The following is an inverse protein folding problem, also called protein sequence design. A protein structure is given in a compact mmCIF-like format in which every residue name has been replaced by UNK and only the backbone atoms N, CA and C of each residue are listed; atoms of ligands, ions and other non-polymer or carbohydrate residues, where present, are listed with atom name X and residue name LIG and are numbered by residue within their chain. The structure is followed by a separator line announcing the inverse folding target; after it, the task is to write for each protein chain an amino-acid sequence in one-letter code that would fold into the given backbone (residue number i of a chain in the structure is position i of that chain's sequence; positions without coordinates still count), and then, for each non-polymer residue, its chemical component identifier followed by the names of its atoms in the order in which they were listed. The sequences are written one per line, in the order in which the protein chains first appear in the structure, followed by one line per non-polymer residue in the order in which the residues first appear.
data_IF_391336266284
#
_entry.id   IF_391336266284
#
_cell.length_a   1.000
_cell.length_b   1.000
_cell.length_c   1.000
_cell.angle_alpha   90.00
_cell.angle_beta   90.00
_cell.angle_gamma   90.00
#
_symmetry.space_group_name_H-M   'P 1'
#
loop_
_entity.id
_entity.type
_entity.pdbx_description
1 polymer ?
#
# COMPACT_ATOMS: atom_id res chain seq x y z
N UNK A 1 -8.54 -8.25 1.71
CA UNK A 1 -7.85 -6.80 1.98
C UNK A 1 -9.18 -6.21 2.27
N UNK A 2 -9.09 -5.03 3.38
CA UNK A 2 -9.78 -4.13 3.84
C UNK A 2 -9.63 -3.03 4.08
N UNK A 3 -11.05 -2.24 3.74
CA UNK A 3 -10.93 -0.62 3.41
C UNK A 3 -11.38 0.02 4.16
N UNK A 4 -11.53 -0.31 5.91
CA UNK A 4 -12.00 0.71 6.72
C UNK A 4 -11.11 1.52 7.02
N UNK A 5 -10.03 1.64 6.95
CA UNK A 5 -9.38 3.59 6.92
C UNK A 5 -8.74 4.26 5.69
N UNK A 6 -9.58 3.73 4.58
CA UNK A 6 -9.54 4.52 3.19
C UNK A 6 -10.28 5.70 2.95
N UNK A 7 -8.78 6.85 2.81
CA UNK A 7 -8.69 7.81 3.04
C UNK A 7 -9.12 8.53 1.47
N UNK A 8 -10.63 8.80 0.28
CA UNK A 8 -10.45 9.08 -0.27
C UNK A 8 -10.05 10.57 -0.39
N UNK A 9 -10.09 11.42 0.33
CA UNK A 9 -9.47 12.51 0.28
C UNK A 9 -7.83 13.21 -0.12
N UNK A 10 -7.01 11.56 0.36
CA UNK A 10 -5.88 12.09 -0.11
C UNK A 10 -5.91 11.37 -1.71
N UNK A 11 -6.15 10.25 -1.94
CA UNK A 11 -6.32 9.92 -3.70
C UNK A 11 -7.52 8.81 -3.31
N UNK A 12 -8.29 9.03 -4.50
CA UNK A 12 -9.85 8.21 -4.66
C UNK A 12 -9.87 7.84 -6.29
N UNK A 13 -10.71 6.00 -5.76
CA UNK A 13 -10.44 5.59 -7.14
C UNK A 13 -11.07 6.24 -7.83
N UNK A 14 -12.13 7.58 -8.27
CA UNK A 14 -12.44 8.25 -9.30
C UNK A 14 -11.30 8.85 -10.05
N UNK A 15 -9.76 9.43 -9.15
CA UNK A 15 -8.84 9.95 -10.14
C UNK A 15 -8.42 8.75 -10.97
N UNK A 16 -8.57 7.75 -10.55
CA UNK A 16 -7.43 6.33 -11.41
C UNK A 16 -8.29 6.28 -12.78
N UNK A 17 -7.63 6.32 -14.35
CA UNK A 17 -8.18 5.60 -15.45
C UNK A 17 -8.55 4.17 -15.46
N UNK A 18 -9.43 3.97 -16.67
CA UNK A 18 -9.38 2.23 -16.25
C UNK A 18 -8.26 1.52 -16.64
N UNK A 19 -7.35 2.05 -17.26
CA UNK A 19 -5.99 0.61 -17.08
C UNK A 19 -5.58 0.50 -15.95
N UNK A 20 -5.33 1.56 -15.06
CA UNK A 20 -4.90 1.55 -13.36
C UNK A 20 -5.90 1.06 -12.46
N UNK A 21 -7.08 1.25 -12.72
CA UNK A 21 -8.22 0.25 -12.35
C UNK A 21 -8.29 -1.44 -12.57
N UNK A 22 -8.00 -1.86 -13.83
CA UNK A 22 -7.88 -2.93 -14.17
C UNK A 22 -6.57 -3.50 -13.74
N UNK A 23 -5.47 -2.51 -13.27
CA UNK A 23 -3.99 -3.07 -12.50
C UNK A 23 -4.07 -3.09 -11.49
N UNK A 24 -5.43 -2.13 -10.69
CA UNK A 24 -5.93 -2.67 -8.62
C UNK A 24 -6.14 -3.85 -8.92
N UNK A 25 -7.25 -3.85 -9.61
CA UNK A 25 -7.80 -5.70 -9.61
C UNK A 25 -7.43 -6.60 -9.91
N UNK A 26 -6.30 -6.52 -10.61
CA UNK A 26 -5.22 -7.41 -10.57
C UNK A 26 -4.32 -7.94 -9.44
N UNK A 27 -3.62 -6.49 -9.08
CA UNK A 27 -3.45 -6.54 -7.85
C UNK A 27 -4.29 -6.97 -6.78
N UNK A 28 -5.27 -6.95 -6.25
CA UNK A 28 -6.24 -8.09 -5.31
C UNK A 28 -6.15 -8.79 -5.34
N UNK A 29 -5.81 -9.64 -7.07
CA UNK A 29 -5.92 -11.15 -6.96
C UNK A 29 -5.06 -11.75 -6.66
N UNK A 30 -3.81 -11.10 -7.41
CA UNK A 30 -2.42 -11.65 -7.02
C UNK A 30 -2.03 -11.52 -5.51
N UNK A 31 -2.57 -10.40 -4.34
CA UNK A 31 -2.35 -10.47 -2.82
C UNK A 31 -3.51 -11.31 -2.47
N UNK A 32 -4.77 -11.77 -2.78
CA UNK A 32 -5.71 -12.77 -2.41
C UNK A 32 -5.28 -13.87 -2.77
N UNK A 33 -3.84 -14.77 -3.07
CA UNK A 33 -3.47 -15.87 -3.59
C UNK A 33 -1.93 -15.18 -3.01
N UNK A 34 -2.03 -14.64 -2.69
CA UNK A 34 -0.09 -14.82 -2.17
C UNK A 34 0.12 -14.86 -0.43
N UNK A 35 1.16 -15.66 -0.13
CA UNK A 35 1.20 -15.72 1.19
C UNK A 35 2.27 -14.63 1.97
N UNK A 36 1.96 -14.12 3.47
CA UNK A 36 2.58 -12.89 3.10
C UNK A 36 4.27 -13.64 3.70
N UNK A 37 4.51 -14.29 3.93
CA UNK A 37 6.10 -14.68 3.61
C UNK A 37 6.62 -14.16 2.74
N UNK A 38 5.96 -14.63 1.38
CA UNK A 38 6.29 -14.62 -0.54
C UNK A 38 5.93 -13.20 -0.42
N UNK A 39 5.18 -12.06 -0.02
CA UNK A 39 4.90 -10.51 -0.33
C UNK A 39 6.06 -10.19 0.62
N UNK A 40 6.37 -10.62 1.70
CA UNK A 40 7.97 -10.39 2.29
C UNK A 40 9.08 -10.03 1.43
N UNK A 41 9.32 -11.14 1.05
CA UNK A 41 10.44 -11.28 -0.05
C UNK A 41 10.92 -10.78 -1.40
N UNK A 42 9.17 -10.20 -1.50
CA UNK A 42 9.30 -8.69 -2.94
C UNK A 42 9.95 -7.47 -2.42
N UNK A 43 10.21 -7.19 -1.46
CA UNK A 43 11.15 -5.86 -0.84
C UNK A 43 12.60 -6.65 -1.09
N UNK A 44 13.30 -5.52 -1.46
CA UNK A 44 14.69 -5.24 -1.72
C UNK A 44 15.40 -4.31 -1.86
N UNK A 45 16.93 -3.82 -2.18
CA UNK A 45 17.31 -2.62 -2.37
C UNK A 45 16.12 -2.29 -4.44
N UNK A 46 16.61 -1.04 -4.17
CA UNK A 46 16.10 -0.17 -5.51
C UNK A 46 16.87 -0.93 -6.42
N UNK A 47 15.80 -0.91 -7.68
CA UNK A 47 16.38 -1.76 -8.89
C UNK A 47 16.13 -3.18 -8.29
N UNK A 48 16.14 -3.65 -7.89
CA UNK A 48 15.92 -5.30 -7.20
C UNK A 48 15.08 -5.80 -7.27
N UNK A 49 13.72 -4.58 -6.55
CA UNK A 49 12.28 -4.99 -6.41
C UNK A 49 11.69 -5.78 -7.27
N UNK A 50 10.87 -6.79 -6.82
CA UNK A 50 10.29 -7.23 -7.74
C UNK A 50 8.66 -7.53 -6.97
N UNK A 51 7.98 -7.93 -8.16
CA UNK A 51 5.81 -8.20 -7.34
C UNK A 51 5.77 -7.22 -6.67
N UNK A 52 5.82 -7.67 -5.50
CA UNK A 52 4.71 -6.43 -4.81
C UNK A 52 5.98 -5.43 -4.12
N UNK A 53 7.16 -5.08 -4.21
CA UNK A 53 7.78 -4.35 -4.02
C UNK A 53 7.93 -3.89 -2.19
N UNK A 54 7.90 -5.12 -1.65
CA UNK A 54 6.90 -4.94 0.13
C UNK A 54 8.23 -3.88 0.26
N UNK A 55 7.90 -2.71 0.72
CA UNK A 55 8.44 -1.45 1.46
C UNK A 55 8.06 -1.07 2.78
N UNK A 56 8.44 -1.50 3.82
CA UNK A 56 8.44 -0.72 5.49
C UNK A 56 8.78 0.83 5.04
N UNK A 57 7.73 1.36 6.02
CA UNK A 57 7.95 3.08 6.43
C UNK A 57 8.55 3.24 7.63
N UNK A 58 9.87 3.82 7.47
CA UNK A 58 10.69 3.78 8.43
C UNK A 58 10.26 5.31 9.28
N UNK A 59 9.79 5.96 8.41
CA UNK A 59 9.19 7.66 9.23
C UNK A 59 8.11 7.59 8.61
N UNK A 60 6.92 7.26 10.09
CA UNK A 60 5.44 7.61 10.16
C UNK A 60 5.54 9.18 9.56
N UNK A 61 6.16 10.25 9.94
CA UNK A 61 6.00 11.73 9.70
C UNK A 61 5.70 12.04 8.12
N UNK A 62 6.11 11.23 7.53
CA UNK A 62 6.02 11.23 5.86
C UNK A 62 4.54 10.89 5.44
N UNK A 63 4.10 10.17 6.88
CA UNK A 63 2.72 9.78 5.96
C UNK A 63 1.70 11.10 5.46
N UNK A 64 0.54 11.03 4.84
CA UNK A 64 -0.39 11.66 5.08
C UNK A 64 -0.89 11.92 6.37
N UNK A 65 -1.87 12.87 6.55
CA UNK A 65 -2.68 12.61 8.24
C UNK A 65 -3.69 11.79 8.33
N UNK A 66 -3.77 11.23 9.29
CA UNK A 66 -5.32 10.85 9.05
C UNK A 66 -5.78 10.40 10.72
N UNK A 67 -6.63 10.88 11.33
CA UNK A 67 -7.28 11.53 12.38
C UNK A 67 -7.57 9.76 12.81
N UNK A 68 -8.40 8.72 12.10
CA UNK A 68 -8.32 7.61 12.71
C UNK A 68 -7.42 6.55 12.92
N UNK A 69 -5.92 7.33 12.35
CA UNK A 69 -4.68 6.43 13.10
C UNK A 69 -3.94 6.74 13.90
N UNK A 70 -4.19 8.07 14.21
CA UNK A 70 -4.00 8.18 15.21
C UNK A 70 -3.70 7.67 16.60
N UNK A 71 -5.12 6.78 16.79
CA UNK A 71 -5.79 6.00 17.75
C UNK A 71 -5.11 4.61 17.49
N UNK A 72 -4.35 4.26 16.47
CA UNK A 72 -3.55 3.04 16.00
C UNK A 72 -2.15 2.35 16.83
N UNK A 73 -2.10 1.88 17.35
CA UNK A 73 -0.65 1.51 18.21
C UNK A 73 0.50 1.91 17.22
N UNK A 74 1.34 2.56 18.11
CA UNK A 74 2.92 3.03 17.32
C UNK A 74 3.56 2.09 16.82
N UNK A 75 3.30 0.59 17.44
CA UNK A 75 4.30 -0.04 16.60
C UNK A 75 3.65 -1.10 15.44
N UNK A 76 2.49 -0.74 15.15
CA UNK A 76 1.80 -0.87 13.51
C UNK A 76 2.92 -0.60 12.27
N UNK A 77 3.74 -1.58 11.92
CA UNK A 77 4.38 -1.34 10.57
C UNK A 77 4.07 -1.06 9.69
N UNK A 78 3.78 0.27 8.98
CA UNK A 78 3.04 1.00 7.72
C UNK A 78 4.00 0.31 7.07
N UNK A 79 3.18 0.23 5.76
CA UNK A 79 4.09 -0.04 4.43
C UNK A 79 3.63 0.16 3.00
N UNK A 80 4.21 0.12 1.93
CA UNK A 80 3.61 0.18 0.88
C UNK A 80 3.75 -1.71 -0.36
N UNK A 81 2.68 -1.67 -1.24
CA UNK A 81 2.91 -2.48 -1.96
C UNK A 81 2.38 -1.69 -3.62
N UNK A 82 3.46 -2.36 -4.29
CA UNK A 82 3.27 -2.10 -5.99
C UNK A 82 2.01 -2.50 -6.42
N UNK A 83 1.65 -1.95 -6.68
CA UNK A 83 0.60 -1.93 -8.08
C UNK A 83 0.43 -1.98 -9.43
N UNK A 84 1.36 -0.57 -9.90
CA UNK A 84 2.33 -0.64 -10.93
C UNK A 84 3.89 -0.29 -10.72
N UNK A 85 4.17 -0.11 -11.41
CA UNK A 85 5.61 0.17 -11.78
C UNK A 85 5.87 2.13 -10.95
N UNK A 86 4.70 2.57 -11.48
CA UNK A 86 4.34 4.41 -10.63
C UNK A 86 3.33 4.06 -9.37
N UNK A 87 2.16 2.85 -9.33
CA UNK A 87 1.18 2.76 -8.31
C UNK A 87 1.82 2.38 -7.60
N UNK A 88 1.10 2.72 -6.07
CA UNK A 88 1.73 1.86 -4.82
C UNK A 88 0.43 2.02 -3.90
N UNK A 89 0.30 1.16 -3.11
CA UNK A 89 -0.95 1.36 -1.80
C UNK A 89 0.17 1.19 -1.04
N UNK A 90 -0.64 1.87 0.41
CA UNK A 90 -0.14 2.19 1.97
C UNK A 90 -1.23 1.41 2.66
N UNK A 91 -0.70 1.30 3.37
CA UNK A 91 -1.21 0.74 5.12
C UNK A 91 -0.56 -0.26 5.66
N UNK A 92 -1.28 -1.47 6.19
CA UNK A 92 -0.87 -2.14 7.53
C UNK A 92 -1.50 -3.62 7.39
N UNK A 93 -0.96 -4.37 8.12
CA UNK A 93 -1.48 -5.94 8.35
C UNK A 93 -1.60 -5.84 9.65
N UNK A 94 -2.66 -6.98 9.81
CA UNK A 94 -3.22 -7.15 11.14
C UNK A 94 -4.04 -8.89 10.57
N UNK A 95 -3.49 -9.54 11.16
CA UNK A 95 -3.40 -11.04 11.10
C UNK A 95 -3.49 -11.23 9.33
N UNK A 96 -4.13 -11.88 8.79
CA UNK A 96 -4.01 -12.35 7.37
C UNK A 96 -4.60 -11.55 6.51
N UNK A 97 -5.18 -9.78 7.14
CA UNK A 97 -5.56 -8.32 6.57
C UNK A 97 -4.86 -7.71 6.02
N UNK A 98 -4.70 -6.84 5.01
CA UNK A 98 -4.47 -5.46 4.83
C UNK A 98 -5.37 -4.99 4.87
N UNK A 99 -5.14 -3.98 4.93
CA UNK A 99 -5.80 -2.84 5.64
C UNK A 99 -5.32 -1.49 4.49
N UNK A 100 -6.46 -1.06 3.84
CA UNK A 100 -5.57 0.01 3.01
C UNK A 100 -5.93 1.06 3.68
N UNK A 101 -4.98 2.05 3.35
CA UNK A 101 -5.33 3.29 4.14
C UNK A 101 -5.16 4.29 2.70
N UNK A 102 -4.11 4.54 2.16
CA UNK A 102 -3.68 5.27 1.23
C UNK A 102 -3.60 4.88 0.01
N UNK A 103 -4.46 5.18 -1.14
CA UNK A 103 -4.14 5.34 -3.08
C UNK A 103 -2.96 5.86 -2.77
N UNK A 104 -1.93 5.63 -3.61
CA UNK A 104 -0.68 6.58 -4.27
C UNK A 104 -0.36 6.34 -5.43
N UNK A 105 -1.29 6.41 -6.91
CA UNK A 105 -1.36 6.63 -8.00
C UNK A 105 0.28 7.02 -8.29
N UNK A 106 0.57 7.74 -7.88
CA UNK A 106 1.99 8.58 -8.60
C UNK A 106 3.13 8.55 -7.74
N UNK A 107 3.16 7.56 -6.85
CA UNK A 107 4.36 7.59 -5.59
C UNK A 107 4.76 8.51 -4.87
N UNK A 108 4.00 9.91 -4.87
CA UNK A 108 4.06 10.68 -3.83
C UNK A 108 4.24 10.80 -2.78
N UNK A 109 3.45 9.66 -1.37
CA UNK A 109 3.80 9.58 -0.13
C UNK A 109 4.53 9.30 0.75
N UNK A 110 5.80 8.41 -0.11
CA UNK A 110 7.10 7.69 0.09
C UNK A 110 8.23 7.70 -0.74
N UNK A 111 8.26 8.22 -1.25
CA UNK A 111 9.52 9.01 -2.38
C UNK A 111 10.54 8.51 -1.63
N UNK A 112 11.53 7.60 -1.66
CA UNK A 112 12.51 7.11 -1.40
C UNK A 112 13.94 7.46 -2.49
#
# INVERSE_FOLDING_TARGET
MVLKYYQPEFECFSSWNSSELSAFSQFILKLKNSKWTDIYKTGGTEGDKTGFGYTKHKDRSKLPKHPELDNISQDITFFELRVTQKARVHGFRVKDAFFLVWLDREHRIYDM
#
